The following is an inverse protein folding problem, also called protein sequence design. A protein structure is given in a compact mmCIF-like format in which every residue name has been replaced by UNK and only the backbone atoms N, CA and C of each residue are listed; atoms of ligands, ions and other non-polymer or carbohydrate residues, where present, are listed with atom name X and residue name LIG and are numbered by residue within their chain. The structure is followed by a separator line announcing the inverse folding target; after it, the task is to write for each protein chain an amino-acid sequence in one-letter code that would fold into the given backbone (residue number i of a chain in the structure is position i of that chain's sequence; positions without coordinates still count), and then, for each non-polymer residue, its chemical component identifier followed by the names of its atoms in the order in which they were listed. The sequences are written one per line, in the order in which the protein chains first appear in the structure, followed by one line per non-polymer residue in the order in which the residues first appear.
data_IF_903725431873
#
_entry.id   IF_903725431873
#
_cell.length_a   1.000
_cell.length_b   1.000
_cell.length_c   1.000
_cell.angle_alpha   90.00
_cell.angle_beta   90.00
_cell.angle_gamma   90.00
#
_symmetry.space_group_name_H-M   'P 1'
#
loop_
_entity.id
_entity.type
_entity.pdbx_description
1 polymer ?
#
# COMPACT_ATOMS: atom_id res chain seq x y z
N UNK A 1 -31.55 -41.85 6.82
CA UNK A 1 -30.48 -41.86 5.14
C UNK A 1 -29.23 -41.22 6.38
N UNK A 2 -28.13 -42.30 5.26
CA UNK A 2 -26.64 -42.07 5.93
C UNK A 2 -26.41 -40.83 5.15
N UNK A 3 -25.80 -39.63 6.46
CA UNK A 3 -24.64 -39.17 5.44
C UNK A 3 -23.56 -38.97 5.51
N UNK A 4 -22.24 -39.07 4.47
CA UNK A 4 -21.23 -39.29 4.76
C UNK A 4 -20.57 -38.12 5.01
N UNK A 5 -19.71 -37.97 6.11
CA UNK A 5 -18.82 -36.88 6.42
C UNK A 5 -17.68 -36.31 5.20
N UNK A 6 -17.82 -35.70 4.24
CA UNK A 6 -17.19 -35.05 3.44
C UNK A 6 -16.31 -33.90 4.39
N UNK A 7 -14.84 -34.84 4.11
CA UNK A 7 -13.70 -33.85 4.94
C UNK A 7 -13.41 -33.32 3.79
N UNK A 8 -13.67 -31.45 3.81
CA UNK A 8 -13.10 -31.12 3.23
C UNK A 8 -11.16 -30.62 3.26
N UNK A 9 -10.69 -31.46 3.17
CA UNK A 9 -9.29 -31.39 2.23
C UNK A 9 -9.14 -29.81 1.33
N UNK A 10 -9.47 -29.08 1.60
CA UNK A 10 -9.20 -27.91 0.92
C UNK A 10 -7.85 -27.48 0.97
N UNK A 11 -7.17 -28.47 0.16
CA UNK A 11 -5.53 -28.06 -0.69
C UNK A 11 -5.93 -26.76 -1.21
N UNK A 12 -4.71 -26.29 -0.98
CA UNK A 12 -4.29 -25.14 -1.10
C UNK A 12 -4.04 -24.81 -2.41
N UNK A 13 -5.15 -24.84 -3.78
CA UNK A 13 -5.00 -24.79 -4.76
C UNK A 13 -5.94 -23.23 -5.33
N UNK A 14 -6.32 -22.23 -4.83
CA UNK A 14 -7.08 -21.38 -5.13
C UNK A 14 -6.50 -19.92 -4.98
N UNK A 15 -5.27 -20.03 -4.33
CA UNK A 15 -4.63 -18.84 -4.26
C UNK A 15 -4.06 -17.94 -5.24
N UNK A 16 -3.42 -18.90 -6.25
CA UNK A 16 -2.39 -18.31 -6.96
C UNK A 16 -3.65 -17.04 -8.31
N UNK A 17 -4.83 -18.08 -8.36
CA UNK A 17 -5.70 -17.36 -9.53
C UNK A 17 -6.01 -16.15 -8.98
N UNK A 18 -6.63 -15.82 -7.80
CA UNK A 18 -7.30 -14.96 -7.01
C UNK A 18 -5.98 -13.45 -7.03
N UNK A 19 -4.99 -13.74 -6.76
CA UNK A 19 -3.78 -13.21 -6.69
C UNK A 19 -3.93 -11.54 -7.34
N UNK A 20 -4.47 -11.10 -8.69
CA UNK A 20 -4.43 -10.19 -9.11
C UNK A 20 -5.94 -9.46 -9.01
N UNK A 21 -7.01 -9.86 -8.16
CA UNK A 21 -7.68 -9.33 -7.84
C UNK A 21 -8.58 -9.07 -6.48
N UNK A 22 -7.37 -9.56 -5.23
CA UNK A 22 -7.13 -9.61 -4.02
C UNK A 22 -6.83 -8.22 -3.98
N UNK A 23 -5.12 -8.23 -4.63
CA UNK A 23 -4.08 -6.98 -4.60
C UNK A 23 -5.13 -5.80 -4.76
N UNK A 24 -6.03 -5.63 -6.30
CA UNK A 24 -6.91 -4.63 -6.76
C UNK A 24 -7.69 -4.22 -6.09
N UNK A 25 -8.52 -5.18 -4.99
CA UNK A 25 -9.16 -4.97 -4.22
C UNK A 25 -9.04 -4.13 -2.62
N UNK A 26 -7.63 -4.27 -2.69
CA UNK A 26 -7.22 -3.57 -1.73
C UNK A 26 -6.39 -2.33 -1.82
N UNK A 27 -5.87 -1.73 -3.38
CA UNK A 27 -6.19 -0.57 -4.04
C UNK A 27 -7.08 0.05 -4.09
N UNK A 28 -8.20 -0.45 -3.90
CA UNK A 28 -9.70 0.21 -4.58
C UNK A 28 -10.17 0.35 -3.48
N UNK A 29 -10.11 0.17 -1.74
CA UNK A 29 -10.58 -0.14 -0.90
C UNK A 29 -9.50 1.60 -0.09
N UNK A 30 -8.67 1.21 0.02
CA UNK A 30 -7.38 2.77 0.64
C UNK A 30 -8.09 3.56 -0.61
N UNK A 31 -8.13 3.52 -1.85
CA UNK A 31 -8.13 5.07 -2.11
C UNK A 31 -9.77 5.11 -2.50
N UNK A 32 -10.64 4.62 -2.00
CA UNK A 32 -11.76 4.75 -1.96
C UNK A 32 -11.48 5.65 -0.50
N UNK A 33 -11.32 4.98 0.91
CA UNK A 33 -11.52 4.96 1.86
C UNK A 33 -10.55 6.85 1.76
N UNK A 34 -9.90 6.73 1.73
CA UNK A 34 -8.82 7.84 1.49
C UNK A 34 -9.40 8.97 0.59
N UNK A 35 -9.85 8.99 -0.29
CA UNK A 35 -10.38 9.46 -1.21
C UNK A 35 -11.72 10.10 -0.85
N UNK A 36 -12.64 9.52 0.25
CA UNK A 36 -13.39 10.20 0.57
C UNK A 36 -13.16 11.49 1.70
N UNK A 37 -11.95 11.49 2.40
CA UNK A 37 -11.05 12.05 3.73
C UNK A 37 -10.81 13.54 2.65
N UNK A 38 -10.12 12.89 1.79
CA UNK A 38 -9.49 13.92 0.98
C UNK A 38 -10.65 15.11 -0.09
N UNK A 39 -11.79 14.47 -1.02
CA UNK A 39 -12.22 15.17 -1.46
C UNK A 39 -13.45 15.61 -1.42
N UNK A 40 -13.87 15.09 -0.30
CA UNK A 40 -15.45 14.90 0.26
C UNK A 40 -15.41 15.60 1.95
N UNK A 41 -14.45 15.42 2.27
CA UNK A 41 -14.77 15.87 3.78
C UNK A 41 -13.14 16.95 3.98
N UNK A 42 -12.60 17.08 3.34
CA UNK A 42 -11.17 17.79 3.44
C UNK A 42 -10.72 17.75 4.68
N UNK A 43 -10.78 16.54 5.17
CA UNK A 43 -9.75 16.47 6.73
C UNK A 43 -8.22 16.01 6.45
N UNK A 44 -8.02 15.42 4.97
CA UNK A 44 -6.28 15.45 5.01
C UNK A 44 -6.06 16.26 3.67
N UNK A 45 -4.83 16.72 3.41
CA UNK A 45 -4.09 17.61 2.00
C UNK A 45 -3.65 16.49 1.38
N UNK A 46 -3.14 15.72 1.30
CA UNK A 46 -3.10 14.60 0.28
C UNK A 46 -3.99 13.60 -0.66
N UNK A 47 -3.65 14.29 -1.73
CA UNK A 47 -4.70 13.27 -2.86
C UNK A 47 -4.38 11.56 -2.99
N UNK A 48 -5.26 10.82 -2.61
CA UNK A 48 -4.59 9.67 -3.37
C UNK A 48 -5.11 9.35 -4.77
N UNK A 49 -3.95 9.22 -5.26
CA UNK A 49 -3.77 8.64 -6.95
C UNK A 49 -3.28 6.89 -6.84
N UNK A 50 -4.52 6.22 -7.32
CA UNK A 50 -3.89 4.42 -7.48
C UNK A 50 -3.09 4.44 -8.59
N UNK A 51 -2.04 3.78 -8.74
CA UNK A 51 -1.13 3.46 -9.65
C UNK A 51 -0.57 4.24 -10.73
N UNK A 52 -0.13 5.45 -9.87
CA UNK A 52 0.29 6.52 -11.13
C UNK A 52 1.63 6.84 -10.52
N UNK A 53 2.48 7.24 -11.83
CA UNK A 53 3.86 7.96 -11.75
C UNK A 53 3.86 9.03 -10.96
N UNK A 54 5.17 8.68 -9.92
CA UNK A 54 5.79 9.98 -9.50
C UNK A 54 6.67 10.87 -10.51
N UNK A 55 6.66 10.67 -11.44
CA UNK A 55 7.20 11.60 -12.61
C UNK A 55 7.00 11.64 -14.13
N UNK A 56 6.75 12.57 -14.81
CA UNK A 56 6.77 12.62 -16.00
C UNK A 56 7.36 11.52 -17.08
N UNK A 57 8.39 11.15 -16.27
CA UNK A 57 9.45 10.66 -17.00
C UNK A 57 9.40 9.52 -17.71
N UNK A 58 9.73 8.64 -18.52
CA UNK A 58 9.55 7.66 -19.42
C UNK A 58 10.23 6.35 -18.61
N UNK A 59 10.21 6.71 -17.53
CA UNK A 59 10.96 5.51 -16.83
C UNK A 59 10.62 5.68 -15.27
N UNK A 60 9.52 6.52 -15.02
CA UNK A 60 9.15 6.96 -13.59
C UNK A 60 8.37 5.68 -12.63
N UNK A 61 8.83 5.03 -11.41
CA UNK A 61 8.67 4.11 -10.65
C UNK A 61 6.97 4.34 -10.59
N UNK A 62 6.20 3.54 -10.17
CA UNK A 62 4.93 3.51 -10.06
C UNK A 62 4.34 3.04 -9.11
N UNK A 63 4.51 3.39 -8.00
CA UNK A 63 3.95 2.57 -6.28
C UNK A 63 2.60 2.62 -7.21
N UNK A 64 2.02 1.46 -6.21
CA UNK A 64 0.57 1.00 -6.33
C UNK A 64 -0.33 2.16 -5.38
N UNK A 65 -0.05 3.28 -4.90
CA UNK A 65 -1.14 4.29 -4.16
C UNK A 65 -0.12 5.02 -3.60
N UNK A 66 -0.31 6.22 -4.87
CA UNK A 66 0.74 7.97 -4.29
C UNK A 66 -0.37 8.47 -3.12
N UNK A 67 0.26 9.45 -2.13
CA UNK A 67 -0.42 10.35 -1.92
C UNK A 67 0.48 11.53 -2.14
N UNK A 68 -0.60 12.47 -3.00
CA UNK A 68 0.17 13.62 -3.77
C UNK A 68 0.03 15.04 -2.62
N UNK A 69 0.62 15.69 -2.54
CA UNK A 69 0.66 17.12 -2.43
C UNK A 69 0.43 17.65 -3.78
N UNK A 70 -0.95 18.34 -3.78
CA UNK A 70 -0.94 19.18 -5.32
C UNK A 70 -0.44 20.84 -4.88
N UNK A 71 -0.19 21.27 -3.92
CA UNK A 71 0.30 22.59 -3.91
C UNK A 71 1.93 22.76 -3.74
N UNK A 72 2.44 21.50 -3.27
CA UNK A 72 4.04 21.52 -3.76
C UNK A 72 4.67 20.72 -4.12
N UNK A 73 3.63 19.50 -5.44
CA UNK A 73 4.22 18.87 -6.07
C UNK A 73 4.96 17.95 -5.29
N UNK A 74 4.87 17.29 -4.34
CA UNK A 74 5.56 16.12 -3.67
C UNK A 74 4.62 15.40 -3.36
N UNK A 75 5.41 13.92 -3.38
CA UNK A 75 4.40 12.87 -2.98
C UNK A 75 4.81 12.15 -1.38
N UNK A 76 3.99 12.92 -0.20
CA UNK A 76 5.25 12.28 0.69
C UNK A 76 4.83 10.98 1.46
N UNK A 77 3.57 10.58 0.68
CA UNK A 77 3.57 8.53 1.19
C UNK A 77 3.49 8.20 -0.03
N UNK A 78 3.79 6.68 -0.23
CA UNK A 78 3.22 5.92 -0.92
C UNK A 78 3.06 4.51 -0.42
N UNK A 79 2.46 3.74 -0.87
CA UNK A 79 1.78 2.52 -0.53
C UNK A 79 2.15 1.58 -1.70
N UNK A 80 2.82 0.08 -0.90
CA UNK A 80 2.63 -1.21 -2.25
C UNK A 80 2.00 -2.01 -1.31
N UNK A 81 1.23 -2.77 -2.28
CA UNK A 81 0.48 -3.91 -1.80
C UNK A 81 0.75 -4.57 -2.45
N UNK A 82 1.24 -6.09 -1.58
CA UNK A 82 1.89 -6.97 -2.08
C UNK A 82 1.15 -8.32 -1.35
N UNK A 83 1.94 -9.54 -2.21
CA UNK A 83 1.43 -11.08 -1.74
C UNK A 83 2.90 -11.02 -0.90
N UNK A 84 3.09 -12.03 0.11
CA UNK A 84 4.15 -12.64 0.58
C UNK A 84 5.25 -13.19 0.19
N UNK A 85 5.37 -13.45 -1.29
CA UNK A 85 6.59 -13.64 -2.05
C UNK A 85 7.03 -12.47 -2.75
N UNK A 86 6.26 -11.09 -2.42
CA UNK A 86 6.51 -10.15 -3.15
C UNK A 86 7.24 -8.98 -2.31
N UNK A 87 6.73 -9.15 -0.58
CA UNK A 87 6.92 -8.74 0.29
C UNK A 87 8.48 -8.08 0.48
N UNK A 88 9.65 -8.63 0.13
CA UNK A 88 10.92 -8.20 0.17
C UNK A 88 11.37 -7.85 -0.74
N UNK A 89 11.00 -7.81 -2.04
CA UNK A 89 11.01 -7.02 -3.21
C UNK A 89 10.16 -5.64 -2.99
N UNK A 90 8.90 -5.55 -2.73
CA UNK A 90 8.63 -4.04 -2.19
C UNK A 90 8.98 -2.98 -0.87
N UNK A 91 9.61 -3.75 0.17
CA UNK A 91 10.15 -3.06 0.81
C UNK A 91 11.44 -2.94 0.11
N UNK A 92 12.22 -2.93 -0.84
CA UNK A 92 13.77 -2.82 -1.23
C UNK A 92 13.14 -1.38 -1.94
N UNK A 93 12.12 -1.50 -2.70
CA UNK A 93 11.89 -0.35 -3.85
C UNK A 93 11.32 0.89 -2.63
N UNK A 94 10.49 0.41 -1.49
CA UNK A 94 9.98 1.47 -0.47
C UNK A 94 11.47 2.28 -0.33
N UNK A 95 11.89 1.53 -0.15
CA UNK A 95 13.24 1.88 1.04
C UNK A 95 14.13 2.77 0.04
N UNK A 96 14.75 2.56 -1.13
CA UNK A 96 14.92 2.76 -2.31
C UNK A 96 14.80 4.41 -2.70
N UNK A 97 13.20 4.39 -2.83
CA UNK A 97 12.37 5.59 -3.38
C UNK A 97 12.50 6.75 -1.88
N UNK A 98 12.16 6.15 -1.05
CA UNK A 98 12.30 7.32 0.03
C UNK A 98 13.71 7.12 0.63
N UNK A 99 14.78 6.65 0.37
CA UNK A 99 15.84 7.03 0.74
C UNK A 99 17.19 7.82 -0.64
N UNK A 100 16.85 7.58 -1.61
CA UNK A 100 17.26 8.61 -3.27
C UNK A 100 17.00 10.16 -2.88
N UNK A 101 14.99 10.03 -2.36
CA UNK A 101 15.32 11.66 -1.98
C UNK A 101 14.44 12.55 -3.17
N UNK A 102 14.07 11.69 -4.35
CA UNK A 102 13.70 12.56 -5.26
C UNK A 102 12.55 12.98 -5.42
N UNK A 103 11.80 12.68 -4.62
CA UNK A 103 9.92 12.88 -4.75
C UNK A 103 9.62 13.26 -3.50
N UNK A 104 10.20 13.85 -2.80
CA UNK A 104 9.46 14.21 -1.23
C UNK A 104 9.15 13.22 -0.34
N UNK A 105 9.50 11.70 -0.84
CA UNK A 105 8.58 10.89 0.10
C UNK A 105 9.06 11.11 1.42
N UNK A 106 8.35 10.98 2.53
CA UNK A 106 8.57 10.44 3.94
C UNK A 106 7.98 9.65 4.65
N UNK A 107 7.29 8.87 4.10
CA UNK A 107 6.66 7.70 4.64
C UNK A 107 6.49 6.67 3.63
N UNK A 108 6.87 5.44 3.71
CA UNK A 108 6.14 4.37 2.77
C UNK A 108 5.85 3.44 3.48
N UNK A 109 4.90 2.61 3.34
CA UNK A 109 4.04 0.84 3.49
C UNK A 109 4.12 0.15 2.63
N UNK A 110 4.05 -0.99 2.86
CA UNK A 110 3.94 -2.19 2.35
C UNK A 110 2.88 -2.87 3.04
N UNK A 111 1.82 -3.07 2.41
CA UNK A 111 1.04 -3.96 2.98
C UNK A 111 0.96 -5.31 2.02
N UNK A 112 1.02 -6.47 3.18
CA UNK A 112 0.89 -7.99 2.41
C UNK A 112 -0.37 -8.47 2.63
N UNK A 113 -1.64 -8.99 1.87
CA UNK A 113 -2.88 -9.04 1.62
C UNK A 113 -3.14 -10.27 1.85
N UNK A 114 -1.86 -11.39 1.80
CA UNK A 114 -2.39 -12.67 2.56
C UNK A 114 -1.81 -12.88 4.03
N UNK A 115 -1.70 -11.90 4.30
CA UNK A 115 -1.21 -12.16 5.92
C UNK A 115 -1.59 -10.82 6.66
N UNK A 116 -2.07 -10.02 5.90
CA UNK A 116 -2.58 -8.43 6.77
C UNK A 116 -1.87 -8.19 7.13
N UNK A 117 -0.59 -7.97 7.55
CA UNK A 117 0.69 -7.27 7.89
C UNK A 117 0.82 -6.24 6.66
N UNK A 118 1.41 -5.09 8.19
CA UNK A 118 1.91 -3.42 7.44
C UNK A 118 3.03 -3.39 8.32
N UNK A 119 4.12 -2.66 7.00
CA UNK A 119 5.24 -2.23 7.33
C UNK A 119 5.38 -0.75 7.00
N UNK A 120 5.92 -0.23 7.71
CA UNK A 120 6.13 1.14 7.89
C UNK A 120 7.43 1.70 7.48
N UNK A 121 8.14 2.15 6.56
CA UNK A 121 9.39 2.57 6.64
C UNK A 121 9.41 4.33 6.68
N UNK A 122 10.44 5.25 7.27
CA UNK A 122 10.58 6.36 7.16
C UNK A 122 11.91 6.89 6.76
N UNK A 123 11.93 7.95 6.14
CA UNK A 123 13.03 8.79 5.90
C UNK A 123 13.61 9.12 6.81
N UNK A 124 15.51 8.53 7.08
CA UNK A 124 16.10 8.74 7.86
C UNK A 124 16.03 7.38 8.92
N UNK A 125 15.01 6.45 8.80
CA UNK A 125 14.73 5.02 9.38
C UNK A 125 16.24 3.96 9.78
N UNK A 126 17.03 4.37 8.25
CA UNK A 126 18.47 3.86 8.07
C UNK A 126 18.18 2.40 7.83
N UNK A 127 17.25 2.09 7.04
CA UNK A 127 16.37 0.78 6.54
C UNK A 127 15.43 0.34 7.00
N UNK A 128 15.40 0.39 8.64
CA UNK A 128 14.75 -0.31 9.63
C UNK A 128 13.03 -0.01 9.54
N UNK A 129 12.17 -1.18 9.23
CA UNK A 129 10.93 -1.08 9.13
C UNK A 129 10.18 -1.26 10.70
N UNK A 130 8.97 -0.85 10.59
CA UNK A 130 8.27 -1.07 11.67
C UNK A 130 6.99 -1.16 11.12
N UNK A 131 6.70 -2.82 12.20
CA UNK A 131 5.12 -3.28 12.34
C UNK A 131 4.10 -2.27 12.30
N UNK A 132 3.59 -1.79 11.72
CA UNK A 132 2.53 -0.56 11.75
C UNK A 132 1.76 -0.21 10.32
N UNK A 133 0.58 0.05 10.49
CA UNK A 133 -0.03 1.06 9.48
C UNK A 133 -0.25 2.25 9.96
N UNK A 134 -0.16 2.96 10.70
CA UNK A 134 -0.11 4.49 11.25
C UNK A 134 0.58 5.12 10.37
N UNK A 135 -0.11 6.46 9.95
CA UNK A 135 0.34 7.34 9.17
C UNK A 135 1.14 8.43 9.87
N UNK A 136 1.93 9.17 10.55
CA UNK A 136 2.26 10.18 11.05
C UNK A 136 1.97 10.92 10.43
N UNK A 137 1.94 10.91 9.32
CA UNK A 137 2.01 12.79 8.19
C UNK A 137 0.07 12.91 8.07
N UNK A 138 -0.28 11.64 8.22
CA UNK A 138 -2.34 11.89 8.22
C UNK A 138 -2.55 12.39 9.67
N UNK A 139 -1.57 11.85 10.63
CA UNK A 139 -2.71 11.27 11.82
C UNK A 139 -3.19 10.14 11.65
N UNK A 140 -3.19 9.20 11.09
CA UNK A 140 -4.27 8.30 10.44
C UNK A 140 -4.22 6.67 10.31
N UNK A 141 -4.69 5.74 11.17
CA UNK A 141 -4.61 4.73 10.59
C UNK A 141 -4.74 3.76 9.28
N UNK A 142 -4.17 3.87 8.34
CA UNK A 142 -4.67 2.99 7.35
C UNK A 142 -5.05 1.66 7.15
N UNK A 143 -5.03 0.78 8.03
CA UNK A 143 -5.78 -0.27 8.33
C UNK A 143 -7.42 -0.50 8.39
N UNK A 144 -7.53 0.82 8.91
CA UNK A 144 -9.26 1.13 8.99
C UNK A 144 -10.00 1.31 8.31
N UNK A 145 -9.49 1.12 6.44
CA UNK A 145 -9.76 1.36 5.50
C UNK A 145 -10.17 -0.26 5.07
N UNK A 146 -9.51 -1.55 5.41
CA UNK A 146 -9.22 -2.57 4.88
C UNK A 146 -10.25 -3.97 5.86
#
# INVERSE_FOLDING_TARGET
MYFPAVNPSFVHEDQGVWAPIDHQRVISLLTMGLGILYHREKSILLEPLPETMLDEGKASLVPDISLRDNAQSLTPIIIEVCHTNGLRADLRKVIQLIDDDLYGIREGFVYDYRTSEWLRYRFGDGGLTTPTSYSAILDLDMNSFL
#
